data_IF_189565265209
#
_entry.id   IF_189565265209
#
_cell.length_a   1.000
_cell.length_b   1.000
_cell.length_c   1.000
_cell.angle_alpha   90.00
_cell.angle_beta   90.00
_cell.angle_gamma   90.00
#
_symmetry.space_group_name_H-M   'P 1'
#
loop_
_entity.id
_entity.type
_entity.pdbx_description
1 polymer ?
#
# COMPACT_ATOMS: atom_id res chain seq x y z
N UNK A 1 -46.02 -24.91 -33.59
CA UNK A 1 -44.86 -24.79 -33.22
C UNK A 1 -43.99 -23.98 -32.14
N UNK A 2 -44.06 -24.67 -30.98
CA UNK A 2 -43.95 -23.82 -30.01
C UNK A 2 -43.00 -24.08 -29.66
N UNK A 3 -41.91 -22.68 -29.22
CA UNK A 3 -40.72 -23.31 -28.64
C UNK A 3 -40.61 -22.54 -27.10
N UNK A 4 -40.05 -23.16 -26.79
CA UNK A 4 -40.04 -23.16 -25.28
C UNK A 4 -38.92 -22.42 -24.69
N UNK A 5 -38.95 -21.82 -23.63
CA UNK A 5 -37.88 -21.17 -22.80
C UNK A 5 -37.48 -22.20 -21.88
N UNK A 6 -35.87 -22.27 -22.02
CA UNK A 6 -34.83 -23.07 -21.24
C UNK A 6 -34.15 -22.03 -20.23
N UNK A 7 -34.40 -22.34 -18.48
CA UNK A 7 -33.59 -21.75 -17.65
C UNK A 7 -32.02 -22.35 -17.33
N UNK A 8 -31.29 -22.15 -16.70
CA UNK A 8 -29.74 -22.22 -16.55
C UNK A 8 -30.16 -22.41 -14.76
N UNK A 9 -30.40 -24.18 -14.60
CA UNK A 9 -29.81 -24.52 -13.14
C UNK A 9 -28.42 -25.11 -13.29
N UNK A 10 -27.57 -24.64 -12.76
CA UNK A 10 -26.44 -26.00 -12.40
C UNK A 10 -26.72 -26.66 -10.89
N UNK A 11 -26.95 -28.14 -11.76
CA UNK A 11 -27.04 -29.75 -10.94
C UNK A 11 -25.50 -30.12 -10.56
N UNK A 12 -25.42 -29.88 -9.49
CA UNK A 12 -24.00 -30.75 -9.40
C UNK A 12 -24.47 -32.53 -8.69
N UNK A 13 -24.73 -33.18 -9.24
CA UNK A 13 -24.28 -34.96 -9.07
C UNK A 13 -23.22 -35.42 -9.26
N UNK A 14 -22.17 -35.81 -8.01
CA UNK A 14 -21.50 -36.69 -8.37
C UNK A 14 -21.66 -38.08 -8.60
N UNK A 15 -20.98 -38.80 -9.35
CA UNK A 15 -20.98 -40.32 -9.96
C UNK A 15 -19.74 -41.06 -8.92
N UNK A 16 -20.12 -42.02 -8.25
CA UNK A 16 -18.85 -43.10 -7.88
C UNK A 16 -18.86 -44.09 -9.26
N UNK A 17 -17.75 -44.02 -9.54
CA UNK A 17 -17.71 -45.38 -10.49
C UNK A 17 -16.93 -46.80 -9.17
N UNK A 18 -17.59 -47.80 -9.39
CA UNK A 18 -17.65 -49.04 -8.65
C UNK A 18 -17.00 -49.89 -9.91
N UNK A 19 -15.13 -49.59 -9.49
CA UNK A 19 -14.88 -50.97 -10.19
C UNK A 19 -14.52 -52.36 -9.72
N UNK A 20 -15.00 -53.54 -9.98
CA UNK A 20 -15.31 -54.73 -10.09
C UNK A 20 -13.76 -55.35 -9.82
N UNK A 21 -13.23 -55.42 -8.65
CA UNK A 21 -11.88 -55.99 -8.14
C UNK A 21 -12.20 -57.43 -7.94
N UNK A 22 -11.79 -58.26 -7.97
CA UNK A 22 -11.98 -59.54 -7.39
C UNK A 22 -10.76 -60.13 -6.25
N UNK A 23 -11.35 -60.71 -5.09
CA UNK A 23 -10.82 -60.75 -3.80
C UNK A 23 -9.50 -61.18 -3.55
N UNK A 24 -8.61 -60.60 -3.26
CA UNK A 24 -7.35 -61.48 -2.49
C UNK A 24 -6.91 -60.51 -1.47
N UNK A 25 -6.70 -61.07 -0.01
CA UNK A 25 -6.06 -60.44 1.10
C UNK A 25 -5.36 -59.58 0.74
N UNK A 26 -5.47 -58.02 0.97
CA UNK A 26 -4.37 -57.59 1.51
C UNK A 26 -4.68 -55.96 1.45
N UNK A 27 -5.14 -55.19 2.88
CA UNK A 27 -5.63 -53.92 3.06
C UNK A 27 -4.65 -53.09 2.49
N UNK A 28 -5.62 -52.41 1.48
CA UNK A 28 -5.04 -51.24 0.83
C UNK A 28 -5.95 -50.08 1.18
N UNK A 29 -5.65 -49.19 1.45
CA UNK A 29 -6.51 -48.06 1.60
C UNK A 29 -7.37 -47.39 0.34
N UNK A 30 -8.56 -46.99 0.05
CA UNK A 30 -9.21 -46.46 -0.88
C UNK A 30 -9.06 -45.30 -0.99
N UNK A 31 -8.44 -44.76 -2.16
CA UNK A 31 -7.89 -43.38 -2.42
C UNK A 31 -9.05 -43.01 -3.29
N UNK A 32 -9.76 -41.78 -3.00
CA UNK A 32 -10.55 -41.07 -3.45
C UNK A 32 -9.84 -40.09 -4.95
N UNK A 33 -10.33 -40.20 -5.47
CA UNK A 33 -9.40 -39.15 -6.38
C UNK A 33 -10.54 -37.89 -7.15
N UNK A 34 -10.01 -36.58 -6.44
CA UNK A 34 -10.88 -35.60 -6.71
C UNK A 34 -10.62 -35.13 -8.68
N UNK A 35 -11.32 -35.50 -9.53
CA UNK A 35 -11.01 -34.44 -10.58
C UNK A 35 -11.81 -33.43 -10.68
N UNK A 36 -11.36 -32.26 -10.85
CA UNK A 36 -11.87 -30.69 -11.49
C UNK A 36 -11.28 -30.21 -12.52
N UNK A 37 -12.09 -30.65 -13.02
CA UNK A 37 -12.33 -30.13 -15.13
C UNK A 37 -12.63 -29.05 -14.73
N UNK A 38 -11.43 -27.78 -15.38
CA UNK A 38 -11.90 -26.37 -15.66
C UNK A 38 -12.00 -26.77 -17.20
N UNK A 39 -13.27 -26.67 -17.88
CA UNK A 39 -13.60 -26.52 -19.33
C UNK A 39 -12.97 -25.26 -19.62
N UNK A 40 -12.05 -24.69 -20.38
CA UNK A 40 -11.02 -23.58 -20.97
C UNK A 40 -10.85 -24.34 -22.22
N UNK A 41 -11.50 -23.58 -23.33
CA UNK A 41 -11.39 -23.77 -24.95
C UNK A 41 -10.00 -23.57 -24.80
N UNK A 42 -8.77 -24.40 -25.60
CA UNK A 42 -8.35 -23.98 -26.36
C UNK A 42 -6.83 -23.04 -25.95
N UNK A 43 -5.25 -23.43 -26.10
CA UNK A 43 -4.72 -24.44 -26.63
C UNK A 43 -3.09 -24.38 -25.67
N UNK A 44 -3.15 -25.19 -24.59
CA UNK A 44 -1.71 -26.20 -24.04
C UNK A 44 -2.13 -26.61 -22.76
N UNK A 45 -2.01 -27.77 -22.61
CA UNK A 45 -2.32 -28.61 -21.28
C UNK A 45 -0.84 -28.65 -20.55
N UNK A 46 -0.76 -28.13 -19.73
CA UNK A 46 -0.07 -28.63 -18.61
C UNK A 46 -1.11 -28.90 -17.41
N UNK A 47 -1.40 -30.48 -16.89
CA UNK A 47 -2.39 -30.35 -15.82
C UNK A 47 -1.43 -31.13 -14.93
N UNK A 48 -1.52 -29.95 -14.28
CA UNK A 48 -1.14 -29.87 -12.49
C UNK A 48 -2.26 -31.41 -12.04
N UNK A 49 -1.50 -32.17 -11.08
CA UNK A 49 -1.61 -32.93 -10.18
C UNK A 49 -1.73 -32.48 -9.01
N UNK A 50 -2.92 -32.26 -7.97
CA UNK A 50 -2.22 -32.08 -6.52
C UNK A 50 -2.78 -33.32 -5.85
N UNK A 51 -1.79 -34.06 -5.30
CA UNK A 51 -2.27 -35.31 -4.36
C UNK A 51 -1.95 -34.50 -3.38
N UNK A 52 -3.51 -34.46 -2.43
CA UNK A 52 -3.47 -34.21 -0.97
C UNK A 52 -3.64 -35.90 0.12
N UNK A 53 -2.75 -36.32 0.66
CA UNK A 53 -2.86 -37.42 1.84
C UNK A 53 -3.42 -37.12 2.85
N UNK A 54 -4.11 -37.51 3.90
CA UNK A 54 -4.26 -37.21 4.75
C UNK A 54 -4.58 -38.67 5.19
N UNK A 55 -3.96 -39.23 6.27
CA UNK A 55 -4.38 -40.38 7.27
C UNK A 55 -5.00 -39.72 8.75
N UNK A 56 -6.63 -40.44 8.55
CA UNK A 56 -7.36 -40.71 9.24
C UNK A 56 -7.73 -41.61 10.48
N UNK A 57 -6.52 -42.17 10.91
CA UNK A 57 -7.36 -43.41 12.20
C UNK A 57 -7.75 -42.62 13.30
N UNK A 58 -8.91 -42.84 13.27
CA UNK A 58 -9.77 -42.85 14.73
C UNK A 58 -9.60 -42.01 16.09
N UNK A 59 -10.73 -41.40 15.72
CA UNK A 59 -11.11 -40.45 16.69
C UNK A 59 -12.24 -39.29 16.15
N UNK A 60 -13.16 -39.51 16.91
CA UNK A 60 -14.83 -38.62 16.60
C UNK A 60 -14.99 -37.32 17.38
N UNK A 61 -13.75 -36.85 17.96
CA UNK A 61 -13.81 -34.99 18.77
C UNK A 61 -12.90 -34.50 18.28
N UNK A 62 -13.78 -33.52 17.77
CA UNK A 62 -12.71 -32.32 17.64
C UNK A 62 -13.49 -30.80 18.82
N UNK A 63 -12.02 -30.95 19.49
CA UNK A 63 -12.90 -29.40 20.07
C UNK A 63 -11.43 -28.76 20.84
N UNK A 64 -10.66 -27.91 20.42
CA UNK A 64 -9.45 -27.36 20.66
C UNK A 64 -10.02 -26.18 21.55
N UNK A 65 -9.37 -26.22 23.05
CA UNK A 65 -9.58 -24.67 23.43
C UNK A 65 -8.43 -24.76 23.94
N UNK A 66 -7.90 -22.99 23.56
CA UNK A 66 -6.66 -22.31 23.51
C UNK A 66 -6.86 -21.84 24.90
N UNK A 67 -6.16 -22.09 26.12
CA UNK A 67 -5.62 -20.58 26.85
C UNK A 67 -4.54 -19.97 26.86
N UNK A 68 -4.22 -18.34 26.83
CA UNK A 68 -3.53 -17.56 27.14
C UNK A 68 -3.06 -16.71 28.57
N UNK A 69 -2.21 -17.17 28.75
CA UNK A 69 -1.66 -16.70 29.72
C UNK A 69 -0.63 -15.12 29.72
N UNK A 70 -0.83 -14.80 30.34
CA UNK A 70 -0.66 -12.87 30.77
C UNK A 70 0.92 -12.28 30.03
N UNK A 71 0.75 -11.05 30.12
CA UNK A 71 1.89 -10.06 29.76
C UNK A 71 2.59 -10.13 31.22
N UNK A 72 4.02 -9.13 31.15
CA UNK A 72 3.68 -7.62 31.44
C UNK A 72 4.33 -6.45 31.12
N UNK A 73 3.67 -5.35 30.69
CA UNK A 73 3.27 -4.01 30.98
C UNK A 73 5.05 -3.32 30.66
N UNK A 74 4.61 -2.31 29.63
CA UNK A 74 4.97 -1.07 29.55
C UNK A 74 6.06 -0.80 28.83
N UNK A 75 6.00 0.31 27.57
CA UNK A 75 6.82 0.84 26.69
C UNK A 75 6.16 2.18 26.64
N UNK A 76 6.91 3.61 27.40
CA UNK A 76 6.41 4.87 27.13
C UNK A 76 6.95 5.27 26.35
N UNK A 77 6.45 6.18 25.20
CA UNK A 77 7.37 6.87 24.37
C UNK A 77 6.84 8.07 24.58
N UNK A 78 7.93 8.85 24.57
CA UNK A 78 8.22 10.46 24.59
C UNK A 78 8.82 10.69 23.44
N UNK A 79 8.58 11.48 22.29
CA UNK A 79 9.11 12.38 20.99
C UNK A 79 9.22 13.38 21.30
N UNK A 80 10.58 13.69 21.17
CA UNK A 80 10.92 15.15 20.75
C UNK A 80 12.00 14.96 20.01
N UNK A 81 12.49 15.81 19.25
CA UNK A 81 13.74 16.14 18.40
C UNK A 81 14.35 17.46 19.24
N UNK A 82 15.75 17.22 19.46
CA UNK A 82 16.44 18.45 19.77
C UNK A 82 18.03 17.85 20.30
N UNK A 83 19.04 18.23 19.29
CA UNK A 83 20.35 18.16 19.19
C UNK A 83 21.39 17.87 20.46
N UNK A 84 22.14 17.44 19.81
CA UNK A 84 23.63 17.29 20.45
C UNK A 84 24.11 16.65 21.66
N UNK A 85 24.84 16.33 21.79
CA UNK A 85 26.52 15.18 22.19
C UNK A 85 26.24 13.98 22.83
N UNK A 86 27.05 13.11 22.51
CA UNK A 86 27.16 12.88 23.37
C UNK A 86 27.47 10.96 24.07
N UNK A 87 27.55 9.74 24.14
CA UNK A 87 28.52 9.11 25.21
C UNK A 87 28.06 7.73 24.64
N UNK A 88 29.07 7.53 24.52
CA UNK A 88 29.85 6.17 24.17
C UNK A 88 29.04 4.46 24.61
N UNK A 89 29.03 3.58 23.85
CA UNK A 89 28.89 1.94 24.03
C UNK A 89 29.62 1.57 23.58
N UNK A 90 30.40 1.12 23.58
CA UNK A 90 31.62 -0.17 23.05
C UNK A 90 30.93 -1.90 23.28
N UNK A 91 30.99 -2.42 22.07
CA UNK A 91 31.13 -3.62 22.34
C UNK A 91 31.77 -4.30 20.71
N UNK A 92 32.58 -4.28 20.72
CA UNK A 92 33.31 -6.26 21.01
C UNK A 92 32.65 -6.94 19.91
N UNK A 93 33.30 -7.28 18.78
CA UNK A 93 34.72 -8.11 18.87
C UNK A 93 34.83 -8.87 17.86
N UNK A 94 34.81 -9.43 16.93
CA UNK A 94 34.46 -10.38 15.90
C UNK A 94 35.95 -9.91 14.90
N UNK A 95 37.02 -10.28 14.88
CA UNK A 95 38.08 -10.61 13.69
C UNK A 95 37.73 -11.68 12.70
N UNK A 96 37.81 -11.26 11.47
CA UNK A 96 37.89 -12.13 10.45
C UNK A 96 38.92 -11.49 9.71
N UNK A 97 39.93 -11.41 9.41
CA UNK A 97 41.40 -11.10 8.68
C UNK A 97 41.00 -10.82 7.14
N UNK A 98 41.48 -9.71 7.23
CA UNK A 98 42.37 -8.86 5.57
C UNK A 98 42.45 -9.89 4.44
N UNK A 99 41.55 -9.50 3.11
CA UNK A 99 41.86 -8.84 1.97
C UNK A 99 41.25 -7.68 1.47
N UNK A 100 42.25 -6.60 1.31
CA UNK A 100 41.86 -5.54 0.65
C UNK A 100 41.03 -6.04 -0.87
N UNK A 101 39.66 -6.41 -0.50
CA UNK A 101 38.90 -6.22 -1.65
C UNK A 101 37.93 -5.19 -1.73
N UNK A 102 38.24 -4.45 -2.45
CA UNK A 102 36.60 -3.31 -2.82
C UNK A 102 35.30 -3.34 -1.99
N UNK A 103 34.99 -3.21 -1.03
CA UNK A 103 33.49 -3.51 0.02
C UNK A 103 32.87 -3.28 -1.36
N UNK A 104 31.37 -4.23 -1.03
CA UNK A 104 30.56 -4.15 -1.97
C UNK A 104 30.09 -2.97 -2.01
N UNK A 105 29.81 -1.86 -3.09
CA UNK A 105 28.74 -1.05 -2.88
C UNK A 105 27.77 -0.78 -2.55
N UNK A 106 27.34 -1.81 -3.80
CA UNK A 106 25.43 -2.46 -3.81
C UNK A 106 25.61 -3.64 -3.54
N UNK A 107 24.13 -3.89 -3.55
CA UNK A 107 23.67 -5.10 -3.10
C UNK A 107 23.97 -6.20 -4.54
N UNK A 108 24.06 -6.93 -5.30
CA UNK A 108 24.64 -7.51 -6.55
C UNK A 108 22.87 -7.51 -7.25
N UNK A 109 22.78 -7.45 -7.87
CA UNK A 109 21.62 -8.16 -9.12
C UNK A 109 21.68 -9.11 -10.05
N UNK A 110 21.21 -9.91 -10.72
CA UNK A 110 21.58 -11.08 -11.57
C UNK A 110 22.16 -10.33 -13.13
N UNK A 111 23.13 -10.31 -13.78
CA UNK A 111 23.29 -10.06 -14.67
C UNK A 111 23.54 -8.27 -15.11
N UNK A 112 23.89 -7.58 -13.86
CA UNK A 112 24.37 -6.37 -14.11
C UNK A 112 25.25 -6.63 -13.35
N UNK A 113 26.34 -5.66 -14.34
CA UNK A 113 27.99 -4.83 -14.00
C UNK A 113 27.68 -3.96 -12.77
N UNK A 114 28.73 -4.60 -11.65
CA UNK A 114 28.75 -4.07 -10.51
C UNK A 114 28.83 -2.14 -10.70
N UNK A 115 29.02 -1.30 -9.90
CA UNK A 115 29.39 -0.18 -9.91
C UNK A 115 31.36 -0.56 -9.68
N UNK A 116 31.86 0.56 -10.62
CA UNK A 116 33.34 0.57 -10.40
C UNK A 116 33.85 1.92 -9.96
N UNK A 117 34.69 1.57 -9.77
CA UNK A 117 36.17 3.19 -8.86
C UNK A 117 34.82 3.70 -8.05
N UNK A 118 34.52 2.71 -7.10
CA UNK A 118 34.00 3.63 -5.98
C UNK A 118 32.73 4.18 -6.46
N UNK A 119 32.04 4.26 -7.29
CA UNK A 119 30.97 4.74 -7.74
C UNK A 119 29.70 4.00 -7.71
N UNK A 120 29.00 3.56 -6.85
CA UNK A 120 27.83 2.54 -6.72
C UNK A 120 26.91 2.59 -7.99
N UNK A 121 26.05 1.57 -8.17
CA UNK A 121 25.54 1.16 -9.27
C UNK A 121 23.64 1.21 -8.23
N UNK A 122 22.89 2.16 -8.83
CA UNK A 122 21.62 1.88 -8.12
C UNK A 122 20.71 1.63 -9.41
N UNK A 123 19.90 0.79 -9.58
CA UNK A 123 19.08 0.31 -10.65
C UNK A 123 17.71 -0.11 -9.58
N UNK A 124 16.65 1.59 -9.28
CA UNK A 124 15.61 1.45 -9.25
C UNK A 124 14.24 1.43 -9.88
N UNK A 125 12.92 1.20 -9.39
CA UNK A 125 11.91 1.06 -10.17
C UNK A 125 10.85 1.97 -10.04
N UNK A 126 9.87 2.48 -11.15
CA UNK A 126 8.58 2.86 -10.51
C UNK A 126 7.67 2.71 -11.91
N UNK A 127 6.37 2.69 -11.33
CA UNK A 127 5.29 2.87 -12.56
C UNK A 127 4.81 3.89 -13.19
N UNK A 128 4.20 4.18 -14.13
CA UNK A 128 4.50 5.44 -14.25
C UNK A 128 2.76 6.09 -14.71
N UNK A 129 2.07 5.65 -13.68
CA UNK A 129 0.52 5.92 -13.99
C UNK A 129 -0.17 6.90 -12.48
N UNK A 130 1.20 7.41 -11.67
CA UNK A 130 1.36 8.21 -10.28
C UNK A 130 1.86 9.44 -11.00
N UNK A 131 1.14 10.54 -11.53
CA UNK A 131 1.91 11.89 -11.73
C UNK A 131 1.48 12.98 -10.69
N UNK A 132 2.27 13.66 -10.54
CA UNK A 132 3.19 14.06 -10.85
C UNK A 132 4.26 13.17 -10.10
N UNK A 133 4.03 12.51 -9.14
CA UNK A 133 5.01 11.44 -8.71
C UNK A 133 6.14 10.38 -9.60
N UNK A 134 5.69 9.73 -10.72
CA UNK A 134 5.65 8.98 -11.64
C UNK A 134 4.78 9.02 -12.87
N UNK A 135 5.53 9.43 -14.05
CA UNK A 135 5.10 8.94 -15.00
C UNK A 135 5.92 8.82 -16.19
N UNK A 136 5.37 8.66 -17.28
CA UNK A 136 6.37 8.89 -18.73
C UNK A 136 5.81 10.25 -19.22
N UNK A 137 7.40 10.56 -19.11
CA UNK A 137 7.29 12.24 -19.58
C UNK A 137 7.08 11.65 -21.63
N UNK A 138 6.14 13.21 -22.23
CA UNK A 138 5.90 12.98 -23.65
C UNK A 138 6.57 13.90 -24.08
N UNK A 139 6.73 13.98 -25.32
CA UNK A 139 7.39 15.39 -26.42
C UNK A 139 6.63 16.69 -25.93
N UNK A 140 7.63 17.56 -26.08
CA UNK A 140 8.43 17.96 -25.43
C UNK A 140 9.44 17.37 -24.51
N UNK A 141 8.93 16.99 -23.21
CA UNK A 141 9.95 17.20 -22.16
C UNK A 141 11.24 15.71 -21.91
N UNK A 142 10.42 14.47 -22.78
CA UNK A 142 11.52 13.38 -22.77
C UNK A 142 10.69 12.79 -24.15
N UNK A 143 11.28 11.79 -24.74
CA UNK A 143 10.87 10.86 -25.88
C UNK A 143 9.93 9.35 -25.56
N UNK A 144 9.57 9.52 -24.27
CA UNK A 144 8.66 8.52 -23.55
C UNK A 144 9.61 7.49 -22.69
N UNK A 145 10.44 8.48 -22.03
CA UNK A 145 11.50 8.25 -20.84
C UNK A 145 10.38 8.00 -19.57
N UNK A 146 11.34 7.51 -18.68
CA UNK A 146 10.18 7.67 -17.02
C UNK A 146 10.64 8.96 -16.54
N UNK A 147 10.12 9.21 -15.96
CA UNK A 147 9.88 10.70 -15.30
C UNK A 147 9.05 10.77 -14.17
N UNK A 148 9.38 12.12 -13.38
CA UNK A 148 8.39 12.48 -12.37
C UNK A 148 9.32 13.14 -10.75
N UNK A 149 8.58 13.44 -10.20
CA UNK A 149 9.55 13.79 -8.58
C UNK A 149 10.18 12.68 -7.90
N UNK A 150 10.08 11.71 -8.09
CA UNK A 150 10.63 10.75 -7.69
C UNK A 150 11.88 9.90 -8.72
N UNK A 151 11.87 10.16 -9.97
CA UNK A 151 12.52 10.33 -10.73
C UNK A 151 13.81 11.40 -10.75
N UNK A 152 13.43 12.75 -10.87
CA UNK A 152 14.30 13.65 -11.04
C UNK A 152 15.36 13.60 -9.35
N UNK A 153 14.57 13.22 -8.42
CA UNK A 153 15.03 13.32 -7.01
C UNK A 153 16.40 12.36 -7.19
N UNK A 154 16.01 11.24 -7.44
CA UNK A 154 17.03 9.97 -7.66
C UNK A 154 18.03 10.64 -8.45
N UNK A 155 17.99 10.74 -9.84
CA UNK A 155 18.90 11.53 -10.11
C UNK A 155 20.04 12.32 -10.00
N UNK A 156 19.34 13.57 -9.35
CA UNK A 156 20.09 14.53 -8.61
C UNK A 156 20.51 14.09 -7.34
N UNK A 157 20.03 13.87 -6.65
CA UNK A 157 21.14 13.18 -5.34
C UNK A 157 21.95 11.72 -5.84
N UNK A 158 22.20 11.17 -7.14
CA UNK A 158 22.58 10.32 -7.61
C UNK A 158 23.41 11.17 -7.82
N UNK A 159 23.74 12.16 -8.63
CA UNK A 159 24.87 13.48 -9.31
C UNK A 159 25.72 13.75 -8.18
N UNK A 160 24.89 13.99 -6.78
CA UNK A 160 25.60 14.94 -5.74
C UNK A 160 26.75 13.50 -5.26
N UNK A 161 26.07 12.46 -5.35
CA UNK A 161 26.98 11.09 -4.39
C UNK A 161 27.54 10.92 -5.48
N UNK A 162 27.85 10.74 -6.56
CA UNK A 162 28.47 10.17 -7.56
C UNK A 162 27.67 8.40 -7.51
N UNK A 163 27.01 8.49 -7.38
CA UNK A 163 25.83 6.96 -7.95
C UNK A 163 25.79 6.82 -9.26
N UNK A 164 25.93 6.00 -9.67
CA UNK A 164 25.72 5.42 -11.20
C UNK A 164 23.65 5.26 -10.67
N UNK A 165 22.73 5.79 -10.94
CA UNK A 165 21.48 6.14 -11.06
C UNK A 165 20.83 5.45 -11.94
N UNK A 166 20.17 4.52 -12.00
CA UNK A 166 18.87 3.79 -13.42
C UNK A 166 17.67 3.84 -13.33
N UNK A 167 16.62 4.84 -13.64
CA UNK A 167 15.22 4.40 -13.60
C UNK A 167 14.58 3.36 -14.20
N UNK A 168 13.93 2.66 -14.02
CA UNK A 168 13.20 1.71 -14.79
C UNK A 168 11.51 1.78 -14.41
N UNK A 169 11.36 1.70 -15.21
CA UNK A 169 9.59 0.94 -15.48
C UNK A 169 9.35 -0.56 -14.88
N UNK A 170 8.80 -0.25 -14.04
CA UNK A 170 7.74 -1.60 -13.73
C UNK A 170 6.28 -1.53 -13.02
N UNK A 171 5.43 -2.29 -12.99
CA UNK A 171 3.86 -2.49 -12.87
C UNK A 171 4.20 -1.98 -11.27
N UNK A 172 3.65 -1.69 -10.73
CA UNK A 172 3.40 -1.30 -9.01
C UNK A 172 2.82 -2.73 -8.22
N UNK A 173 2.38 -4.07 -8.90
CA UNK A 173 2.48 -5.13 -8.19
C UNK A 173 3.88 -5.85 -8.11
N UNK A 174 4.55 -5.71 -9.05
CA UNK A 174 5.95 -5.63 -9.08
C UNK A 174 6.77 -5.24 -8.08
N UNK A 175 6.26 -4.67 -7.40
CA UNK A 175 7.19 -3.95 -6.31
C UNK A 175 5.92 -4.37 -4.60
N UNK A 176 4.84 -4.15 -4.68
CA UNK A 176 4.26 -4.76 -3.49
C UNK A 176 2.91 -5.15 -3.86
N UNK A 177 2.53 -6.45 -3.83
CA UNK A 177 1.03 -6.75 -3.99
C UNK A 177 0.47 -7.54 -3.22
N UNK A 178 -0.84 -7.60 -2.97
CA UNK A 178 -1.55 -7.70 -2.02
C UNK A 178 -1.50 -8.34 -0.36
N UNK A 179 -0.61 -7.78 -0.03
CA UNK A 179 0.37 -7.85 1.66
C UNK A 179 1.74 -8.56 1.32
N UNK A 180 2.57 -8.92 0.15
CA UNK A 180 3.74 -9.66 0.10
C UNK A 180 4.33 -8.74 -1.05
N UNK A 181 5.75 -8.98 -0.72
CA UNK A 181 6.97 -8.22 -1.98
C UNK A 181 6.52 -8.58 -3.00
N UNK A 182 6.51 -7.72 -4.10
CA UNK A 182 6.31 -7.76 -5.36
C UNK A 182 7.25 -8.88 -5.92
N UNK A 183 6.83 -9.58 -7.21
CA UNK A 183 7.66 -10.63 -7.47
C UNK A 183 9.22 -9.72 -8.05
N UNK A 184 9.25 -8.67 -8.92
CA UNK A 184 10.36 -8.02 -9.12
C UNK A 184 11.32 -7.74 -8.11
N UNK A 185 10.84 -7.03 -6.94
CA UNK A 185 12.43 -6.61 -5.87
C UNK A 185 11.89 -8.34 -4.78
N UNK A 186 11.06 -9.09 -5.02
CA UNK A 186 11.86 -10.24 -4.32
C UNK A 186 12.54 -11.00 -5.21
N UNK A 187 12.71 -11.28 -6.75
CA UNK A 187 13.55 -11.98 -7.82
C UNK A 187 14.75 -10.94 -7.69
N UNK A 188 15.08 -9.76 -7.35
CA UNK A 188 16.12 -8.63 -7.74
C UNK A 188 16.05 -8.29 -9.12
N UNK A 189 14.72 -7.80 -9.59
CA UNK A 189 15.37 -7.25 -11.30
C UNK A 189 16.00 -5.66 -10.93
N UNK A 190 15.38 -5.56 -10.08
CA UNK A 190 16.29 -3.89 -9.43
C UNK A 190 16.38 -3.75 -8.14
N UNK A 191 17.18 -2.89 -7.63
CA UNK A 191 17.32 -2.75 -6.33
C UNK A 191 16.39 -2.17 -5.38
N UNK A 192 15.19 -1.18 -5.84
CA UNK A 192 14.59 -1.38 -5.06
C UNK A 192 13.17 -0.79 -6.31
N UNK A 193 12.45 -0.39 -5.30
CA UNK A 193 11.11 0.13 -5.85
C UNK A 193 11.10 2.00 -5.46
N UNK A 194 10.36 3.00 -6.33
CA UNK A 194 10.25 4.35 -5.82
C UNK A 194 8.85 5.12 -5.54
N UNK A 195 8.73 6.12 -4.91
CA UNK A 195 7.69 6.78 -5.02
C UNK A 195 6.55 5.90 -3.86
N UNK A 196 6.85 5.05 -2.94
CA UNK A 196 6.21 4.43 -1.84
C UNK A 196 6.25 5.51 -0.94
N UNK A 197 4.42 5.04 -0.23
CA UNK A 197 4.46 6.15 1.40
C UNK A 197 5.18 4.83 2.41
N UNK A 198 5.91 4.88 2.99
CA UNK A 198 6.42 4.19 4.40
C UNK A 198 5.02 4.34 5.44
N UNK A 199 4.59 2.90 4.84
CA UNK A 199 3.08 2.87 5.86
C UNK A 199 3.46 1.93 7.15
N UNK A 200 2.83 2.11 8.55
CA UNK A 200 3.08 1.53 9.40
C UNK A 200 2.72 -0.24 8.99
N UNK A 201 3.07 -1.12 9.92
CA UNK A 201 2.31 -2.42 9.84
C UNK A 201 3.22 -3.19 8.61
N UNK A 202 2.69 -4.17 8.05
CA UNK A 202 3.09 -5.50 7.56
C UNK A 202 4.41 -5.15 6.64
N UNK A 203 4.09 -3.96 5.73
CA UNK A 203 6.01 -3.86 4.87
C UNK A 203 6.74 -3.92 5.28
N UNK A 204 6.42 -3.08 6.43
CA UNK A 204 8.10 -3.45 6.95
C UNK A 204 8.70 -4.85 7.89
N UNK A 205 8.05 -6.13 7.50
CA UNK A 205 8.47 -7.20 7.74
C UNK A 205 9.19 -7.86 6.44
N UNK A 206 8.97 -7.46 5.42
CA UNK A 206 9.65 -7.80 4.37
C UNK A 206 10.58 -6.22 3.67
N UNK A 207 10.35 -5.35 3.76
CA UNK A 207 10.97 -4.09 2.72
C UNK A 207 11.68 -3.08 4.03
N UNK A 208 12.41 -2.62 3.39
CA UNK A 208 13.35 -1.55 4.15
C UNK A 208 12.83 0.19 3.29
N UNK A 209 12.64 0.88 4.10
CA UNK A 209 12.43 2.15 3.04
C UNK A 209 13.84 3.50 3.76
N UNK A 210 13.56 4.36 2.36
CA UNK A 210 14.72 5.29 2.68
C UNK A 210 14.00 6.86 3.61
N UNK A 211 14.94 7.39 3.52
CA UNK A 211 14.42 8.93 4.52
C UNK A 211 13.06 9.28 3.06
N UNK A 212 12.01 9.84 3.83
CA UNK A 212 10.98 10.74 2.89
C UNK A 212 11.53 11.55 2.06
N UNK A 213 11.00 11.67 0.87
CA UNK A 213 11.43 13.11 0.28
C UNK A 213 9.98 14.04 -0.44
N UNK A 214 8.80 13.09 0.56
CA UNK A 214 7.86 14.30 1.15
C UNK A 214 7.59 13.94 2.16
N UNK A 215 6.87 14.84 2.95
CA UNK A 215 6.94 15.02 4.43
C UNK A 215 5.39 14.36 4.46
N UNK A 216 4.75 13.59 5.56
CA UNK A 216 3.70 12.84 5.66
C UNK A 216 2.58 13.60 5.51
N UNK A 217 2.34 13.39 4.09
CA UNK A 217 1.35 14.93 3.65
C UNK A 217 -0.27 13.93 3.14
N UNK A 218 -0.12 12.37 3.19
CA UNK A 218 -1.01 11.78 2.72
C UNK A 218 -1.69 11.54 3.76
N UNK A 219 -2.09 12.39 4.78
CA UNK A 219 -3.49 11.45 5.96
C UNK A 219 -4.56 10.81 5.46
N UNK A 220 -4.82 9.52 5.87
CA UNK A 220 -5.89 8.43 5.81
C UNK A 220 -7.14 9.24 6.18
N UNK A 221 -8.24 8.98 5.69
CA UNK A 221 -9.69 9.16 6.47
C UNK A 221 -11.18 7.55 5.84
N UNK A 222 -11.87 7.95 6.55
CA UNK A 222 -13.09 7.19 6.77
C UNK A 222 -14.41 7.43 5.84
N UNK A 223 -14.34 7.31 4.71
CA UNK A 223 -15.64 7.71 4.06
C UNK A 223 -16.66 6.78 4.58
N UNK A 224 -18.17 7.11 4.62
CA UNK A 224 -19.49 6.80 4.78
C UNK A 224 -20.48 7.24 4.19
N UNK A 225 -21.57 6.66 3.47
CA UNK A 225 -22.79 7.30 3.24
C UNK A 225 -23.56 8.03 4.20
N UNK A 226 -24.05 9.46 3.61
CA UNK A 226 -24.58 9.83 4.01
C UNK A 226 -26.01 9.64 4.10
N UNK A 227 -27.08 9.70 5.29
CA UNK A 227 -28.75 9.49 5.02
C UNK A 227 -29.70 10.66 4.53
N UNK A 228 -30.63 10.85 4.17
CA UNK A 228 -31.47 11.64 3.86
C UNK A 228 -31.27 12.74 4.61
N UNK A 229 -31.36 13.05 5.84
CA UNK A 229 -31.19 14.12 6.53
C UNK A 229 -29.21 14.61 6.42
N UNK A 230 -28.59 13.66 6.23
CA UNK A 230 -27.15 14.74 6.00
C UNK A 230 -25.96 13.86 7.23
N UNK A 231 -26.90 12.70 7.99
CA UNK A 231 -26.08 12.48 9.18
C UNK A 231 -25.12 10.95 8.40
N UNK A 232 -24.48 10.62 9.11
CA UNK A 232 -23.14 9.78 8.07
C UNK A 232 -24.07 8.01 9.17
N UNK A 233 -23.56 7.30 8.07
CA UNK A 233 -23.72 6.20 8.54
C UNK A 233 -22.96 5.01 9.48
N UNK A 234 -21.62 5.63 9.15
CA UNK A 234 -21.12 5.39 10.45
C UNK A 234 -20.85 6.56 11.73
N UNK A 235 -20.78 6.44 12.78
CA UNK A 235 -21.09 7.56 13.54
C UNK A 235 -19.15 7.79 13.73
N UNK A 236 -19.46 8.99 14.14
CA UNK A 236 -17.71 9.44 14.16
C UNK A 236 -17.33 9.18 15.85
N UNK A 237 -18.21 8.54 16.46
CA UNK A 237 -17.47 8.25 18.05
C UNK A 237 -17.39 6.66 17.85
N UNK A 238 -17.45 6.32 16.63
CA UNK A 238 -17.45 4.77 16.31
C UNK A 238 -16.17 4.09 16.82
N UNK A 239 -16.29 3.13 17.26
CA UNK A 239 -14.90 1.76 16.84
C UNK A 239 -15.02 1.22 15.92
N UNK A 240 -16.06 1.31 15.40
CA UNK A 240 -15.81 -0.01 14.47
C UNK A 240 -16.28 -1.40 14.53
N UNK A 241 -16.82 -1.57 15.38
CA UNK A 241 -16.90 -2.82 15.78
C UNK A 241 -18.70 -2.97 15.04
N UNK A 242 -18.42 -4.41 14.38
CA UNK A 242 -19.66 -5.07 13.53
C UNK A 242 -20.03 -4.11 12.28
N UNK A 243 -19.01 -3.50 11.86
CA UNK A 243 -19.18 -2.82 10.54
C UNK A 243 -17.91 -3.77 9.58
N UNK A 244 -18.71 -3.25 8.56
CA UNK A 244 -17.57 -3.49 6.93
C UNK A 244 -16.74 -2.58 6.44
N UNK A 245 -15.71 -2.53 6.83
CA UNK A 245 -14.78 -1.44 5.97
C UNK A 245 -14.21 -1.82 4.42
N UNK A 246 -14.12 -1.15 3.24
CA UNK A 246 -13.34 -1.59 2.23
C UNK A 246 -11.79 -0.73 2.53
N UNK A 247 -10.70 -1.85 1.52
CA UNK A 247 -9.36 -2.28 1.64
C UNK A 247 -9.08 -1.53 0.04
N UNK A 248 -8.74 -0.18 -0.27
CA UNK A 248 -8.43 0.09 -1.81
C UNK A 248 -7.59 -0.93 -1.81
N UNK A 249 -7.35 -2.02 -2.90
CA UNK A 249 -6.16 -2.76 -2.88
C UNK A 249 -5.37 -2.51 -4.10
N UNK A 250 -3.85 -2.00 -3.63
CA UNK A 250 -2.72 -1.65 -4.19
C UNK A 250 -2.12 0.16 -3.72
N UNK A 251 -3.28 0.42 -2.85
CA UNK A 251 -3.00 1.92 -2.19
C UNK A 251 -2.78 1.79 -1.06
N UNK A 252 -2.11 2.81 -0.46
CA UNK A 252 -1.90 3.34 1.06
C UNK A 252 -3.48 4.22 1.21
N UNK A 253 -4.11 4.25 2.36
CA UNK A 253 -3.73 3.36 3.60
C UNK A 253 -3.96 1.65 3.02
N UNK A 254 -3.08 1.03 3.95
CA UNK A 254 -3.47 -0.17 3.77
C UNK A 254 -4.56 -0.88 5.20
N UNK A 255 -5.20 -2.25 4.80
CA UNK A 255 -6.14 -2.68 5.88
C UNK A 255 -5.78 -3.25 7.45
N UNK A 256 -4.17 -3.10 7.31
CA UNK A 256 -3.14 -3.56 8.62
C UNK A 256 -3.09 -2.60 9.25
N UNK A 257 -2.99 -1.56 8.72
CA UNK A 257 -2.70 -0.22 8.89
C UNK A 257 -3.85 0.36 10.01
N UNK A 258 -5.27 0.24 9.74
CA UNK A 258 -6.27 0.77 10.57
C UNK A 258 -6.50 0.32 11.87
N UNK A 259 -5.89 -1.14 12.08
CA UNK A 259 -5.68 -1.71 13.18
C UNK A 259 -4.68 -1.19 14.73
N UNK A 260 -3.99 0.17 13.81
CA UNK A 260 -3.29 0.88 14.90
C UNK A 260 -4.01 2.28 15.02
N UNK A 261 -4.78 2.54 14.80
CA UNK A 261 -5.43 3.99 14.56
C UNK A 261 -6.27 3.90 15.89
N UNK A 262 -6.40 5.01 16.44
CA UNK A 262 -7.06 5.66 17.96
C UNK A 262 -8.33 6.48 16.84
N UNK A 263 -9.69 6.35 17.52
CA UNK A 263 -10.75 7.05 16.62
C UNK A 263 -10.39 8.45 17.86
N UNK A 264 -9.95 9.40 17.28
CA UNK A 264 -10.04 10.83 18.05
C UNK A 264 -11.13 11.26 18.00
N UNK A 265 -11.96 11.39 17.75
CA UNK A 265 -13.23 11.55 18.98
C UNK A 265 -13.71 10.79 19.88
N UNK A 266 -13.82 9.87 19.90
CA UNK A 266 -13.78 8.89 21.41
C UNK A 266 -12.54 8.42 22.12
N UNK A 267 -11.02 8.74 21.56
CA UNK A 267 -9.93 8.02 22.11
C UNK A 267 -10.10 6.54 22.39
N UNK A 268 -10.68 5.73 21.02
CA UNK A 268 -11.15 4.47 21.42
C UNK A 268 -10.53 3.39 20.54
N UNK A 269 -9.28 2.86 20.32
CA UNK A 269 -8.84 1.84 18.88
C UNK A 269 -10.05 1.56 18.07
N UNK A 270 -10.23 1.56 16.44
CA UNK A 270 -11.01 1.30 15.79
C UNK A 270 -10.53 -0.66 16.27
N UNK A 271 -11.19 -1.27 16.06
CA UNK A 271 -11.34 -2.37 16.55
C UNK A 271 -12.83 -3.43 15.72
N UNK A 272 -12.99 -4.81 15.93
CA UNK A 272 -14.42 -5.84 15.84
C UNK A 272 -15.15 -5.26 14.35
N UNK A 273 -13.71 -4.36 13.45
CA UNK A 273 -14.35 -4.78 11.95
C UNK A 273 -14.30 -5.30 11.15
N UNK A 274 -14.56 -5.80 9.55
CA UNK A 274 -14.25 -7.31 8.86
C UNK A 274 -13.90 -6.24 7.92
N UNK A 275 -12.57 -6.17 7.26
CA UNK A 275 -11.82 -5.43 6.06
C UNK A 275 -12.29 -6.26 4.87
N UNK A 276 -13.10 -6.02 3.62
CA UNK A 276 -13.01 -5.80 2.40
C UNK A 276 -11.88 -5.66 1.28
N UNK A 277 -11.47 -6.82 0.65
CA UNK A 277 -10.64 -6.34 -0.41
C UNK A 277 -11.16 -5.57 -1.77
N UNK A 278 -11.03 -4.09 -2.11
CA UNK A 278 -11.78 -3.55 -3.51
C UNK A 278 -11.53 -4.92 -4.63
N UNK A 279 -10.16 -5.50 -4.68
CA UNK A 279 -10.11 -6.22 -6.39
C UNK A 279 -10.90 -7.09 -6.13
N UNK A 280 -11.68 -8.03 -4.86
CA UNK A 280 -12.38 -9.14 -4.71
C UNK A 280 -13.31 -8.75 -5.63
N UNK A 281 -13.95 -7.32 -5.75
CA UNK A 281 -15.47 -6.54 -6.78
C UNK A 281 -14.82 -6.35 -7.46
N UNK A 282 -13.70 -6.51 -8.49
CA UNK A 282 -12.86 -5.70 -9.63
C UNK A 282 -14.28 -6.31 -10.97
N UNK A 283 -15.05 -6.78 -10.77
CA UNK A 283 -16.03 -7.16 -11.82
C UNK A 283 -16.60 -5.62 -12.12
N UNK A 284 -17.01 -4.80 -11.00
CA UNK A 284 -17.67 -3.45 -11.24
C UNK A 284 -16.85 -2.41 -11.83
N UNK A 285 -15.13 -2.41 -11.59
CA UNK A 285 -14.34 -1.11 -11.96
C UNK A 285 -13.07 -1.73 -12.75
N UNK A 286 -12.50 -0.35 -14.10
CA UNK A 286 -11.41 -0.74 -14.14
C UNK A 286 -10.33 -0.07 -13.43
N UNK A 287 -10.48 -0.26 -12.04
CA UNK A 287 -9.76 0.87 -11.29
C UNK A 287 -10.03 0.36 -9.30
N UNK A 288 -9.29 0.23 -8.47
CA UNK A 288 -9.69 -0.27 -7.08
C UNK A 288 -10.17 1.16 -6.23
N UNK A 289 -10.32 2.20 -6.56
CA UNK A 289 -11.10 3.38 -6.27
C UNK A 289 -11.92 2.96 -6.48
N UNK A 290 -12.30 2.97 -7.67
CA UNK A 290 -14.14 3.10 -8.16
C UNK A 290 -14.91 1.37 -7.75
N UNK A 291 -14.22 0.87 -7.60
CA UNK A 291 -14.41 -0.66 -6.83
C UNK A 291 -15.00 -0.60 -5.33
N UNK A 292 -14.00 0.21 -4.55
CA UNK A 292 -14.26 0.26 -3.32
C UNK A 292 -15.11 0.99 -3.16
N UNK A 293 -15.72 2.35 -3.72
CA UNK A 293 -16.74 3.74 -3.94
C UNK A 293 -17.97 2.98 -4.68
N UNK A 294 -17.61 1.78 -4.87
CA UNK A 294 -19.14 1.50 -5.88
C UNK A 294 -19.65 0.24 -4.62
N UNK A 295 -18.67 -0.54 -3.88
CA UNK A 295 -19.19 -1.37 -3.11
C UNK A 295 -19.80 -0.36 -1.97
N UNK A 296 -19.45 0.87 -1.49
CA UNK A 296 -19.88 1.48 -0.50
C UNK A 296 -21.34 2.13 -0.92
N UNK A 297 -21.42 2.50 -1.92
CA UNK A 297 -23.03 2.59 -2.92
C UNK A 297 -24.30 1.53 -2.57
N UNK A 298 -23.35 0.25 -2.83
CA UNK A 298 -24.17 -0.99 -2.82
C UNK A 298 -24.26 -1.20 -1.72
N UNK A 299 -24.09 -0.55 -0.35
CA UNK A 299 -24.48 -1.29 0.49
C UNK A 299 -23.34 -2.51 0.87
N UNK A 300 -22.64 -3.05 0.33
CA UNK A 300 -21.78 -4.24 0.40
C UNK A 300 -20.44 -3.89 1.88
N UNK A 301 -20.21 -2.61 2.04
CA UNK A 301 -19.22 -2.61 3.04
C UNK A 301 -20.02 -1.40 3.85
N UNK A 302 -20.12 -0.84 4.92
CA UNK A 302 -20.23 0.48 5.54
C UNK A 302 -19.38 1.67 5.85
N UNK A 303 -18.19 1.49 4.96
CA UNK A 303 -17.19 2.90 5.22
C UNK A 303 -16.30 2.34 4.49
N UNK A 304 -15.22 3.44 3.56
CA UNK A 304 -14.09 2.69 2.75
C UNK A 304 -13.03 3.64 3.36
N UNK A 305 -11.81 2.85 3.78
CA UNK A 305 -10.78 3.03 4.58
C UNK A 305 -9.78 3.97 3.07
N UNK A 306 -9.35 5.06 3.01
CA UNK A 306 -8.85 5.83 2.48
C UNK A 306 -7.67 6.66 2.12
N UNK A 307 -7.08 7.54 1.64
CA UNK A 307 -6.48 8.66 1.63
C UNK A 307 -7.57 9.85 1.55
N UNK A 308 -7.38 11.08 2.67
CA UNK A 308 -8.42 11.80 2.89
C UNK A 308 -8.48 13.08 1.42
N UNK A 309 -7.19 12.85 0.76
CA UNK A 309 -7.49 14.40 -0.01
C UNK A 309 -7.96 13.51 -1.39
N UNK A 310 -7.83 11.91 -1.11
CA UNK A 310 -8.74 11.17 -2.60
C UNK A 310 -9.70 11.97 -3.30
N UNK A 311 -10.94 12.15 -2.86
CA UNK A 311 -12.10 12.85 -3.25
C UNK A 311 -11.70 14.05 -3.80
N UNK A 312 -11.01 14.53 -3.53
CA UNK A 312 -10.34 15.95 -4.18
C UNK A 312 -9.97 15.74 -5.31
N UNK A 313 -8.89 14.85 -5.33
CA UNK A 313 -8.34 14.78 -6.41
C UNK A 313 -9.00 13.93 -7.46
N UNK A 314 -10.15 13.26 -6.92
CA UNK A 314 -10.71 12.25 -8.06
C UNK A 314 -12.19 13.01 -8.31
N UNK A 315 -12.15 15.14 -8.13
CA UNK A 315 -13.09 15.59 -8.56
C UNK A 315 -13.23 16.00 -10.12
N UNK A 316 -13.93 15.36 -10.91
CA UNK A 316 -14.49 15.11 -12.25
C UNK A 316 -14.32 17.02 -12.72
N UNK A 317 -14.16 17.82 -12.14
CA UNK A 317 -14.27 19.20 -12.61
C UNK A 317 -12.74 19.92 -12.51
N UNK A 318 -11.76 19.16 -12.35
CA UNK A 318 -10.25 19.19 -11.97
C UNK A 318 -9.77 19.79 -13.34
N UNK A 319 -9.36 21.05 -13.80
CA UNK A 319 -9.19 21.68 -15.64
C UNK A 319 -7.81 20.39 -15.87
N UNK A 320 -6.95 20.45 -15.18
CA UNK A 320 -5.28 19.83 -15.57
C UNK A 320 -5.50 18.17 -15.63
N UNK A 321 -6.33 17.20 -15.05
CA UNK A 321 -6.71 15.79 -15.21
C UNK A 321 -7.79 15.51 -15.90
N UNK A 322 -7.30 14.60 -16.69
CA UNK A 322 -8.45 14.14 -17.89
C UNK A 322 -8.78 12.43 -16.99
N UNK A 323 -10.15 12.68 -16.33
CA UNK A 323 -10.55 11.50 -15.34
C UNK A 323 -10.49 10.34 -15.71
N UNK A 324 -9.59 8.94 -15.27
CA UNK A 324 -9.42 7.72 -15.68
C UNK A 324 -10.68 6.69 -14.73
N UNK A 325 -10.89 7.59 -14.27
CA UNK A 325 -12.20 7.26 -12.90
C UNK A 325 -13.67 7.41 -13.29
N UNK A 326 -14.32 6.78 -12.47
CA UNK A 326 -16.03 7.04 -12.91
C UNK A 326 -16.61 8.05 -11.98
N UNK A 327 -16.30 9.53 -12.85
CA UNK A 327 -16.94 10.55 -11.93
C UNK A 327 -18.39 10.27 -11.05
N UNK A 328 -19.41 9.78 -11.70
CA UNK A 328 -20.82 9.44 -11.01
C UNK A 328 -20.49 8.79 -9.75
N UNK A 329 -19.47 7.95 -9.60
CA UNK A 329 -18.84 7.65 -7.97
C UNK A 329 -18.60 8.91 -7.10
N UNK A 330 -17.59 9.66 -7.77
CA UNK A 330 -17.43 10.51 -6.52
C UNK A 330 -17.81 11.90 -7.05
N UNK A 331 -19.46 11.61 -7.35
CA UNK A 331 -19.78 13.29 -7.04
C UNK A 331 -20.78 12.90 -6.10
N UNK A 332 -20.92 14.14 -5.10
CA UNK A 332 -21.72 14.37 -4.20
C UNK A 332 -21.21 14.09 -2.57
N UNK A 333 -20.03 14.25 -2.97
CA UNK A 333 -18.87 14.67 -1.76
C UNK A 333 -20.40 15.59 -1.02
N UNK A 334 -20.61 15.45 0.49
CA UNK A 334 -20.97 16.24 1.25
C UNK A 334 -22.58 16.14 1.32
N UNK A 335 -23.21 15.58 0.61
CA UNK A 335 -24.24 14.82 0.07
C UNK A 335 -24.86 13.71 0.01
N UNK A 336 -24.22 12.51 -0.39
CA UNK A 336 -24.30 11.45 -0.67
C UNK A 336 -23.28 10.47 0.33
N UNK A 337 -22.12 10.78 0.44
CA UNK A 337 -21.15 10.01 1.34
C UNK A 337 -20.38 11.83 2.45
N UNK A 338 -19.02 11.33 3.05
CA UNK A 338 -18.34 12.26 3.63
C UNK A 338 -17.61 11.64 4.13
N UNK A 339 -16.50 12.21 4.57
CA UNK A 339 -15.51 11.97 5.65
C UNK A 339 -15.71 11.64 7.03
N UNK A 340 -16.43 10.43 7.90
CA UNK A 340 -16.65 10.66 9.18
C UNK A 340 -15.32 10.75 9.94
N UNK A 341 -13.84 10.55 9.47
CA UNK A 341 -12.43 10.10 9.81
C UNK A 341 -11.48 10.83 8.75
N UNK A 342 -10.93 11.86 9.37
CA UNK A 342 -10.07 12.64 8.72
C UNK A 342 -8.51 12.82 9.15
N UNK A 343 -7.14 13.15 8.22
CA UNK A 343 -6.38 13.33 8.95
C UNK A 343 -5.66 12.75 10.26
N UNK A 344 -6.02 10.95 9.20
CA UNK A 344 -5.25 9.80 10.49
C UNK A 344 -3.91 9.65 9.80
N UNK A 345 -3.11 9.99 10.27
CA UNK A 345 -1.41 10.26 9.95
C UNK A 345 -0.33 8.54 10.94
N UNK A 346 -1.56 8.23 11.59
CA UNK A 346 -0.81 6.87 12.46
C UNK A 346 -0.40 5.49 11.59
N UNK A 347 -1.46 5.83 9.85
CA UNK A 347 -0.95 4.48 9.20
C UNK A 347 0.35 4.69 8.52
N UNK A 348 1.04 5.90 8.69
CA UNK A 348 2.38 5.88 8.48
C UNK A 348 3.40 6.57 9.17
N UNK A 349 4.92 5.64 8.86
CA UNK A 349 6.04 6.34 9.27
C UNK A 349 6.43 7.30 9.16
N UNK A 350 6.25 7.88 7.89
CA UNK A 350 6.98 8.90 7.03
C UNK A 350 5.77 8.75 5.13
N UNK A 351 6.17 9.91 4.96
CA UNK A 351 5.46 10.17 3.41
C UNK A 351 5.95 9.68 2.32
N UNK A 352 5.74 10.16 1.40
CA UNK A 352 6.24 9.48 -0.03
C UNK A 352 7.74 9.27 0.21
N UNK A 353 8.49 8.31 0.31
CA UNK A 353 10.05 7.75 0.44
C UNK A 353 10.65 7.80 -1.35
N UNK A 354 12.06 8.01 -1.23
CA UNK A 354 12.82 7.77 -2.44
C UNK A 354 12.92 6.00 -2.82
N UNK A 355 13.35 5.16 -2.10
CA UNK A 355 13.32 3.96 -2.26
C UNK A 355 12.79 2.73 -1.01
N UNK A 356 11.69 2.16 -1.65
CA UNK A 356 11.39 1.06 -0.88
C UNK A 356 12.47 -0.17 -1.53
N UNK A 357 12.83 -1.02 -0.66
CA UNK A 357 13.91 -2.08 -1.11
C UNK A 357 13.42 -3.53 -0.15
N UNK A 358 14.03 -4.20 -0.64
CA UNK A 358 14.11 -5.76 0.37
C UNK A 358 14.89 -5.81 1.57
N UNK A 359 14.31 -6.00 2.65
CA UNK A 359 14.63 -5.80 4.29
C UNK A 359 16.07 -6.49 4.25
N UNK A 360 17.19 -5.41 5.19
CA UNK A 360 18.56 -6.10 4.77
C UNK A 360 19.06 -6.03 3.48
N UNK A 361 18.72 -5.85 1.92
CA UNK A 361 19.30 -5.24 1.43
C UNK A 361 20.60 -4.25 1.37
N UNK A 362 20.61 -3.58 2.61
CA UNK A 362 21.26 -2.19 2.26
C UNK A 362 21.69 -0.87 1.39
N UNK A 363 20.49 -0.97 0.42
CA UNK A 363 19.96 -0.10 -0.01
C UNK A 363 19.41 1.11 0.29
N UNK A 364 18.90 1.02 1.86
CA UNK A 364 18.33 2.36 2.45
C UNK A 364 19.73 2.86 3.37
N UNK A 365 20.83 2.06 3.38
CA UNK A 365 22.32 2.72 3.96
C UNK A 365 22.89 3.25 3.13
N UNK A 366 23.28 2.85 1.81
CA UNK A 366 23.41 3.33 0.86
C UNK A 366 22.83 4.44 0.12
N UNK A 367 21.75 4.88 0.25
CA UNK A 367 20.74 5.88 -0.47
C UNK A 367 20.62 6.83 0.77
N UNK A 368 20.56 6.68 2.24
CA UNK A 368 19.81 7.70 2.81
C UNK A 368 21.56 9.02 3.21
N UNK A 369 22.27 8.38 3.43
CA UNK A 369 23.19 9.77 3.89
C UNK A 369 23.04 10.86 2.55
N UNK A 370 23.41 10.14 1.33
CA UNK A 370 22.76 11.10 -0.05
C UNK A 370 21.76 11.90 -0.04
N UNK A 371 20.57 11.23 0.28
CA UNK A 371 19.34 11.44 0.11
C UNK A 371 19.02 13.08 1.10
N UNK A 372 19.63 12.97 2.47
CA UNK A 372 19.67 13.47 3.22
C UNK A 372 20.58 14.98 2.84
N UNK A 373 21.77 14.71 2.38
CA UNK A 373 22.42 16.13 1.38
C UNK A 373 22.10 16.64 0.48
N UNK A 374 21.27 15.97 -0.14
CA UNK A 374 20.42 16.17 -1.17
C UNK A 374 19.16 17.56 -0.92
N UNK A 375 18.19 16.81 -0.12
CA UNK A 375 17.25 17.71 0.41
C UNK A 375 17.60 19.22 0.81
N UNK A 376 18.92 19.32 1.54
CA UNK A 376 19.28 20.43 1.75
C UNK A 376 19.64 21.32 0.88
N UNK A 377 19.59 20.53 -0.33
CA UNK A 377 20.37 21.59 -1.80
C UNK A 377 19.16 22.58 -2.14
N UNK A 378 19.29 23.81 -2.56
CA UNK A 378 18.87 24.42 -3.77
C UNK A 378 18.29 23.96 -4.81
N UNK A 379 18.67 22.76 -5.61
CA UNK A 379 18.87 21.74 -6.55
C UNK A 379 16.95 20.79 -6.15
N UNK A 380 16.91 20.30 -5.02
CA UNK A 380 15.61 19.65 -4.03
C UNK A 380 14.84 20.40 -4.18
N UNK A 381 15.03 22.09 -3.80
CA UNK A 381 13.96 23.23 -3.63
C UNK A 381 13.34 23.20 -5.05
N UNK A 382 14.28 23.53 -6.35
CA UNK A 382 13.61 23.75 -7.33
C UNK A 382 13.15 22.65 -8.01
N UNK A 383 13.33 21.23 -8.07
CA UNK A 383 12.59 19.96 -8.53
C UNK A 383 11.13 19.88 -7.50
N UNK A 384 10.82 20.42 -5.99
CA UNK A 384 9.82 20.85 -5.83
C UNK A 384 8.48 21.78 -6.47
N UNK A 385 9.43 22.99 -6.74
CA UNK A 385 8.71 23.94 -7.57
C UNK A 385 8.40 23.59 -8.85
N UNK A 386 9.38 22.66 -9.26
CA UNK A 386 9.15 22.24 -10.94
C UNK A 386 7.85 21.39 -10.91
N UNK A 387 7.53 20.56 -9.93
CA UNK A 387 6.35 19.82 -9.57
C UNK A 387 5.12 20.43 -9.29
N UNK A 388 5.25 21.26 -8.65
CA UNK A 388 4.13 21.90 -8.18
C UNK A 388 4.00 21.01 -6.29
N UNK A 389 5.26 20.79 -5.72
CA UNK A 389 5.35 20.54 -4.35
C UNK A 389 5.79 20.94 -3.27
N UNK A 390 5.81 22.17 -3.00
CA UNK A 390 6.81 22.97 -2.24
C UNK A 390 5.93 23.12 -1.02
N UNK A 391 4.62 22.42 -0.96
CA UNK A 391 3.78 23.09 0.12
C UNK A 391 3.71 21.57 0.77
N UNK A 392 4.24 20.44 0.24
CA UNK A 392 4.71 19.12 0.73
C UNK A 392 6.05 18.22 0.75
N UNK A 393 6.99 18.90 0.26
CA UNK A 393 8.21 18.90 0.03
C UNK A 393 9.00 18.94 1.68
N UNK A 394 9.98 18.74 2.18
CA UNK A 394 11.05 19.16 3.43
C UNK A 394 11.70 20.38 2.73
N UNK A 395 11.24 21.33 3.91
CA UNK A 395 11.50 22.95 3.79
C UNK A 395 13.22 22.65 4.00
N UNK A 396 14.04 23.45 3.34
CA UNK A 396 15.15 23.76 3.44
C UNK A 396 15.49 25.43 3.52
N UNK A 397 16.93 25.56 3.76
CA UNK A 397 17.03 27.50 3.57
C UNK A 397 16.81 28.10 2.28
N UNK A 398 15.99 27.34 1.11
CA UNK A 398 15.90 27.52 0.08
C UNK A 398 14.35 27.59 -0.45
N UNK A 399 13.23 27.72 1.03
CA UNK A 399 12.08 27.58 1.06
C UNK A 399 11.68 28.80 1.82
N UNK A 400 10.60 29.94 0.96
CA UNK A 400 10.15 30.86 1.43
C UNK A 400 9.32 30.52 2.43
N UNK A 401 9.44 31.72 2.89
CA UNK A 401 8.40 31.44 4.60
C UNK A 401 7.06 31.80 4.25
N UNK A 402 6.38 32.15 3.15
CA UNK A 402 4.81 31.60 2.24
C UNK A 402 4.91 30.82 1.97
N UNK A 403 5.80 29.54 1.48
CA UNK A 403 5.67 28.66 1.03
C UNK A 403 5.35 26.94 1.93
N UNK A 404 5.33 27.53 2.78
CA UNK A 404 4.95 26.69 4.33
C UNK A 404 3.12 26.40 4.84
N UNK A 405 2.64 25.34 4.17
CA UNK A 405 1.55 25.51 3.67
C UNK A 405 0.30 25.73 4.06
N UNK A 406 -0.37 26.54 3.35
CA UNK A 406 -1.80 26.57 3.94
C UNK A 406 -2.42 25.22 4.23
N UNK A 407 -3.17 24.36 5.51
CA UNK A 407 -2.92 23.59 5.93
C UNK A 407 -4.91 23.27 5.10
N UNK A 408 -5.24 22.49 4.26
CA UNK A 408 -5.92 21.76 3.63
C UNK A 408 -7.36 21.38 4.73
N UNK A 409 -8.26 20.88 4.51
CA UNK A 409 -9.26 20.79 5.84
C UNK A 409 -8.93 19.57 5.87
N UNK A 410 -8.23 18.01 4.61
CA UNK A 410 -7.76 17.12 4.98
C UNK A 410 -6.93 16.83 5.33
N UNK A 411 -6.18 17.61 5.74
CA UNK A 411 -5.09 17.67 6.78
C UNK A 411 -5.04 17.78 8.07
N UNK A 412 -6.37 18.31 8.38
CA UNK A 412 -6.67 18.63 9.87
C UNK A 412 -6.93 17.30 10.59
N UNK A 413 -6.58 16.71 11.81
CA UNK A 413 -7.53 15.94 12.40
C UNK A 413 -8.88 15.86 12.43
N UNK A 414 -9.42 14.91 12.65
CA UNK A 414 -11.10 15.23 12.73
C UNK A 414 -11.56 15.86 13.91
N UNK A 415 -10.51 16.13 14.99
CA UNK A 415 -11.11 16.65 16.62
C UNK A 415 -10.16 17.89 16.35
N UNK A 416 -9.50 18.46 15.31
CA UNK A 416 -8.94 19.48 14.66
C UNK A 416 -9.56 20.11 14.05
N UNK A 417 -10.54 19.56 13.53
CA UNK A 417 -11.64 20.54 12.35
C UNK A 417 -11.97 21.96 12.46
N UNK A 418 -12.09 23.07 11.85
CA UNK A 418 -12.55 24.47 11.96
C UNK A 418 -13.70 24.35 12.36
N UNK A 419 -14.38 24.86 13.91
CA UNK A 419 -15.42 24.94 14.32
C UNK A 419 -16.74 25.15 13.15
N UNK A 420 -17.51 24.25 13.38
CA UNK A 420 -18.88 24.62 12.57
C UNK A 420 -18.75 24.03 11.11
N UNK A 421 -17.60 23.02 10.98
CA UNK A 421 -17.29 22.05 10.34
C UNK A 421 -18.44 21.30 9.91
N UNK A 422 -19.53 21.05 9.07
CA UNK A 422 -20.52 20.23 9.39
C UNK A 422 -20.40 19.04 8.15
N UNK A 423 -21.08 17.80 8.04
CA UNK A 423 -21.10 16.73 6.95
C UNK A 423 -21.34 16.83 5.73
N UNK A 424 -22.41 18.20 5.69
CA UNK A 424 -22.75 19.11 4.26
C UNK A 424 -21.06 19.44 3.74
N UNK A 425 -20.57 19.98 4.05
CA UNK A 425 -18.80 20.02 3.58
C UNK A 425 -17.78 18.97 2.75
N UNK A 426 -18.34 17.96 3.38
CA UNK A 426 -17.94 16.37 2.83
C UNK A 426 -17.04 15.91 4.02
N UNK A 427 -16.59 16.83 5.03
CA UNK A 427 -15.89 16.35 6.18
C UNK A 427 -16.87 16.62 7.63
N UNK A 428 -17.12 15.67 8.56
CA UNK A 428 -17.95 15.69 9.16
C UNK A 428 -16.72 15.86 11.07
N UNK A 429 -17.19 16.73 11.67
CA UNK A 429 -17.00 17.12 12.94
C UNK A 429 -17.10 16.20 13.75
N UNK A 430 -16.24 15.78 14.83
CA UNK A 430 -16.52 14.78 16.17
C UNK A 430 -18.03 14.82 16.35
N UNK A 431 -19.11 14.00 17.03
CA UNK A 431 -19.78 14.26 17.33
C UNK A 431 -19.96 15.34 18.91
N UNK A 432 -20.78 15.96 19.21
CA UNK A 432 -20.75 16.55 20.77
C UNK A 432 -21.38 15.63 21.51
#
# INVERSE_FOLDING_TARGET
MTMATMGNTADTSGVCLESQAKKSDNNFPLTCVLVLSFATFVLALATTVIVATKDFSGSSDCNPTITVEDEPDTITYYGYLSGEEGGGGGGGGGGGGGRGGGGQLEPPLPGIKRGTNGRPKLIVAQDIDYPPYAYLGVPPESDYEVSGFGHDVALGMGELCDIDVTVVQTDWANCWDAGAIGTGMNSAHYHGCMTYTHTAGERNRFVEFSYGILQANKPAGILTLLDSSGNPQISGSSNLNGTKIADVTGWAPTADTLALVDNVCSNVRFEGYEMLNSADYSIYSDNSNDAAMTMMFNGDVDGVWIYADQVHNYDCNHSDVTPEWNCSLWEGFGTKYAYVHVGISEHAYNGTTLVMAKKGSGVRELVNPCLQRFMETEEYYELCKKHDLTTVCYPNDSFGADEVASTNIWEYKTSELPAGTECSSGYCSCPI
#
